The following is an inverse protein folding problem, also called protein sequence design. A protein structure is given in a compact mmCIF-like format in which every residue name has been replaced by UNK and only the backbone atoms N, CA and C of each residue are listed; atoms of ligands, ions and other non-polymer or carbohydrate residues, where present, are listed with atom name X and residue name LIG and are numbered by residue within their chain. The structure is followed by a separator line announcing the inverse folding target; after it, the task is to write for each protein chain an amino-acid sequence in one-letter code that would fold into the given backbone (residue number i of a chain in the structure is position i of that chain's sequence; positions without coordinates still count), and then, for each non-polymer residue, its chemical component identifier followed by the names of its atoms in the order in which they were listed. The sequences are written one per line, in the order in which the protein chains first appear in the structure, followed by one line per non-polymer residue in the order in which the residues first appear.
data_IF_963129234145
#
_entry.id   IF_963129234145
#
_cell.length_a   1.000
_cell.length_b   1.000
_cell.length_c   1.000
_cell.angle_alpha   90.00
_cell.angle_beta   90.00
_cell.angle_gamma   90.00
#
_symmetry.space_group_name_H-M   'P 1'
#
loop_
_entity.id
_entity.type
_entity.pdbx_description
1 polymer ?
#
# COMPACT_ATOMS: atom_id res chain seq x y z
N UNK A 1 -1.96 -48.38 -0.40
CA UNK A 1 -2.94 -47.05 -0.44
C UNK A 1 -4.10 -46.68 -1.42
N UNK A 2 -5.65 -46.89 -0.52
CA UNK A 2 -6.79 -46.99 -1.27
C UNK A 2 -6.67 -46.03 -1.67
N UNK A 3 -7.31 -45.83 -3.42
CA UNK A 3 -7.58 -44.93 -4.36
C UNK A 3 -8.78 -44.07 -4.08
N UNK A 4 -8.98 -43.93 -2.66
CA UNK A 4 -9.96 -43.44 -1.93
C UNK A 4 -8.79 -42.10 -1.27
N UNK A 5 -7.81 -42.18 -1.35
CA UNK A 5 -7.11 -41.36 -0.15
C UNK A 5 -5.84 -40.24 -1.39
N UNK A 6 -6.06 -40.71 -2.66
CA UNK A 6 -5.63 -39.95 -4.10
C UNK A 6 -6.93 -38.85 -3.85
N UNK A 7 -7.81 -39.35 -3.98
CA UNK A 7 -9.26 -38.84 -4.65
C UNK A 7 -9.01 -37.02 -3.62
N UNK A 8 -9.50 -37.53 -2.33
CA UNK A 8 -9.21 -36.95 -1.50
C UNK A 8 -8.60 -35.68 -1.36
N UNK A 9 -6.92 -35.97 -1.63
CA UNK A 9 -5.85 -34.85 -2.09
C UNK A 9 -5.78 -34.37 -3.24
N UNK A 10 -5.96 -34.81 -4.08
CA UNK A 10 -6.32 -34.17 -5.50
C UNK A 10 -7.55 -33.40 -5.20
N UNK A 11 -8.90 -33.54 -4.50
CA UNK A 11 -9.87 -32.32 -4.48
C UNK A 11 -9.73 -31.30 -3.16
N UNK A 12 -8.60 -31.39 -1.95
CA UNK A 12 -7.94 -30.50 -1.48
C UNK A 12 -7.17 -29.59 -2.67
N UNK A 13 -6.62 -29.68 -3.27
CA UNK A 13 -6.11 -29.12 -4.11
C UNK A 13 -6.41 -28.21 -5.33
N UNK A 14 -7.86 -28.59 -5.25
CA UNK A 14 -8.70 -27.80 -6.71
C UNK A 14 -9.64 -27.06 -5.79
N UNK A 15 -9.76 -27.42 -4.04
CA UNK A 15 -10.14 -26.19 -3.33
C UNK A 15 -9.27 -25.16 -2.79
N UNK A 16 -8.50 -24.92 -3.20
CA UNK A 16 -7.10 -23.64 -2.66
C UNK A 16 -8.11 -22.58 -3.58
N UNK A 17 -9.19 -21.93 -3.04
CA UNK A 17 -9.55 -20.92 -3.96
C UNK A 17 -8.24 -19.96 -3.89
N UNK A 18 -8.17 -19.56 -5.30
CA UNK A 18 -7.28 -18.21 -5.33
C UNK A 18 -8.59 -17.23 -4.65
N UNK A 19 -7.62 -17.04 -3.40
CA UNK A 19 -8.04 -15.64 -2.86
C UNK A 19 -8.19 -14.31 -3.82
N UNK A 20 -8.97 -14.25 -4.71
CA UNK A 20 -9.06 -12.65 -5.31
C UNK A 20 -8.21 -11.82 -4.08
N UNK A 21 -6.98 -10.74 -4.75
CA UNK A 21 -6.26 -10.19 -4.33
C UNK A 21 -7.29 -8.61 -3.25
N UNK A 22 -7.17 -8.40 -2.61
CA UNK A 22 -7.82 -7.08 -2.24
C UNK A 22 -6.86 -5.73 -2.60
N UNK A 23 -7.92 -5.69 -4.11
CA UNK A 23 -7.54 -4.71 -5.18
C UNK A 23 -8.12 -3.08 -4.64
N UNK A 24 -6.50 -2.21 -4.53
CA UNK A 24 -7.27 -0.98 -4.32
C UNK A 24 -7.27 -0.89 -5.47
N UNK A 25 -8.90 -0.02 -5.34
CA UNK A 25 -9.60 -0.08 -6.83
C UNK A 25 -8.79 2.04 -7.04
N UNK A 26 -8.72 2.14 -8.30
CA UNK A 26 -8.54 3.48 -8.82
C UNK A 26 -7.03 4.13 -8.48
N UNK A 27 -6.32 3.41 -8.21
CA UNK A 27 -5.24 3.82 -7.75
C UNK A 27 -4.20 4.22 -9.32
N UNK A 28 -4.75 3.91 -10.17
CA UNK A 28 -4.18 4.78 -11.49
C UNK A 28 -4.96 6.20 -12.01
N UNK A 29 -5.57 6.30 -10.88
CA UNK A 29 -5.97 7.99 -11.02
C UNK A 29 -6.43 8.79 -12.59
N UNK A 30 -6.79 8.24 -13.62
CA UNK A 30 -6.33 7.85 -14.99
C UNK A 30 -7.71 9.55 -15.21
N UNK A 31 -8.78 8.99 -14.89
CA UNK A 31 -9.50 9.96 -14.90
C UNK A 31 -10.77 10.67 -13.73
N UNK A 32 -10.12 10.17 -12.46
CA UNK A 32 -10.69 10.69 -11.42
C UNK A 32 -10.05 10.02 -10.14
N UNK A 33 -10.31 10.00 -9.15
CA UNK A 33 -10.22 9.86 -7.52
C UNK A 33 -10.38 8.84 -6.93
N UNK A 34 -11.81 8.24 -7.57
CA UNK A 34 -12.53 6.87 -7.54
C UNK A 34 -12.77 6.65 -6.17
N UNK A 35 -12.58 5.72 -5.38
CA UNK A 35 -13.02 5.34 -3.99
C UNK A 35 -12.20 5.95 -3.39
N UNK A 36 -10.88 7.02 -3.50
CA UNK A 36 -10.23 8.05 -3.18
C UNK A 36 -10.96 9.38 -2.47
N UNK A 37 -10.56 9.20 -0.91
CA UNK A 37 -11.69 10.98 -0.50
C UNK A 37 -10.39 11.66 -0.50
N UNK A 38 -10.78 13.01 -0.39
CA UNK A 38 -9.93 14.33 -0.14
C UNK A 38 -10.67 14.83 1.35
N UNK A 39 -9.34 14.61 2.55
CA UNK A 39 -9.72 14.50 3.69
C UNK A 39 -9.40 16.41 3.83
N UNK A 40 -8.33 17.00 2.75
CA UNK A 40 -7.13 17.88 3.21
C UNK A 40 -8.26 19.39 3.93
N UNK A 41 -7.32 19.77 4.77
CA UNK A 41 -7.70 21.10 5.45
C UNK A 41 -7.75 22.47 4.88
N UNK A 42 -6.27 22.64 4.02
CA UNK A 42 -6.13 24.29 3.43
C UNK A 42 -5.73 23.88 1.86
N UNK A 43 -5.45 22.78 1.88
CA UNK A 43 -4.68 22.22 0.58
C UNK A 43 -6.04 21.68 -0.04
N UNK A 44 -5.95 20.61 -1.60
CA UNK A 44 -6.74 20.00 -1.88
C UNK A 44 -5.80 18.63 -2.62
N UNK A 45 -7.10 17.59 -3.21
CA UNK A 45 -6.79 16.83 -3.60
C UNK A 45 -7.18 16.84 -5.16
N UNK A 46 -6.72 16.37 -6.19
CA UNK A 46 -7.56 16.29 -7.34
C UNK A 46 -6.74 15.05 -8.39
N UNK A 47 -7.66 14.94 -8.95
CA UNK A 47 -7.03 13.82 -10.42
C UNK A 47 -6.86 15.07 -11.72
N UNK A 48 -5.40 14.62 -12.07
CA UNK A 48 -5.27 15.53 -13.17
C UNK A 48 -4.25 14.95 -14.70
N UNK A 49 -3.97 14.93 -15.71
CA UNK A 49 -3.43 14.57 -16.22
C UNK A 49 -3.57 12.43 -16.21
N UNK A 50 -3.89 12.13 -15.45
CA UNK A 50 -4.16 10.44 -15.27
C UNK A 50 -3.10 10.22 -13.91
N UNK A 51 -2.61 11.68 -13.25
CA UNK A 51 -2.41 11.17 -12.04
C UNK A 51 -3.19 11.60 -10.70
N UNK A 52 -3.09 11.78 -9.46
CA UNK A 52 -3.94 12.09 -8.21
C UNK A 52 -2.38 13.56 -8.04
N UNK A 53 -2.71 14.63 -7.61
CA UNK A 53 -2.02 16.12 -7.35
C UNK A 53 -2.72 16.01 -5.79
N UNK A 54 -1.55 16.21 -5.06
CA UNK A 54 -1.78 16.65 -3.63
C UNK A 54 -0.70 18.49 -3.57
N UNK A 55 -1.78 19.37 -3.88
CA UNK A 55 -1.40 20.88 -3.38
C UNK A 55 -1.33 21.42 -2.52
N UNK A 56 -0.60 22.01 -1.32
CA UNK A 56 -0.43 22.72 -0.46
C UNK A 56 -1.64 23.76 -0.71
N UNK A 57 -2.00 24.33 0.51
CA UNK A 57 -3.36 25.20 0.50
C UNK A 57 -2.85 26.56 0.89
N UNK A 58 -3.00 27.56 0.99
CA UNK A 58 -2.85 28.89 1.19
C UNK A 58 -2.33 28.97 2.84
N UNK A 59 -0.86 29.22 3.59
CA UNK A 59 -0.49 29.26 4.83
C UNK A 59 0.19 28.09 5.20
N UNK A 60 0.43 27.91 6.84
CA UNK A 60 1.22 26.33 6.81
C UNK A 60 -0.30 25.40 7.60
N UNK A 61 0.10 24.30 7.24
CA UNK A 61 -0.37 23.18 7.92
C UNK A 61 -0.11 21.79 8.21
N UNK A 62 0.19 21.07 9.27
CA UNK A 62 0.36 20.06 8.88
C UNK A 62 -0.21 18.66 8.46
N UNK A 63 -1.36 18.90 7.45
CA UNK A 63 -2.36 18.28 6.99
C UNK A 63 -3.04 19.21 5.70
N UNK A 64 -1.97 19.89 5.26
CA UNK A 64 -2.61 20.73 4.17
C UNK A 64 -3.41 19.78 3.47
N UNK A 65 -2.76 19.14 2.60
CA UNK A 65 -3.72 18.52 1.81
C UNK A 65 -3.55 16.64 1.76
N UNK A 66 -4.72 16.20 1.84
CA UNK A 66 -4.60 14.49 2.49
C UNK A 66 -5.67 13.62 1.81
N UNK A 67 -5.36 12.66 0.81
CA UNK A 67 -5.83 11.73 0.22
C UNK A 67 -5.79 10.31 0.53
N UNK A 68 -7.36 10.31 1.51
CA UNK A 68 -7.64 8.80 1.81
C UNK A 68 -7.98 7.34 1.18
N UNK A 69 -7.71 6.53 1.37
CA UNK A 69 -8.48 5.41 1.25
C UNK A 69 -8.95 4.43 1.95
N UNK A 70 -10.20 3.90 2.02
CA UNK A 70 -10.49 3.02 3.44
C UNK A 70 -10.87 4.15 4.73
N UNK A 71 -10.84 2.94 5.57
CA UNK A 71 -11.83 3.19 6.96
C UNK A 71 -10.90 2.89 7.86
N UNK A 72 -10.47 3.05 8.87
CA UNK A 72 -10.15 3.05 10.28
C UNK A 72 -10.90 2.78 11.45
N UNK A 73 -12.30 2.51 11.30
CA UNK A 73 -13.50 3.04 12.11
C UNK A 73 -13.39 4.26 12.86
N UNK A 74 -12.48 5.38 12.56
CA UNK A 74 -12.42 6.46 12.84
C UNK A 74 -12.74 7.49 11.81
N UNK A 75 -12.31 7.60 10.64
CA UNK A 75 -12.83 8.13 9.35
C UNK A 75 -14.41 7.79 9.46
N UNK A 76 -15.16 8.49 8.11
CA UNK A 76 -16.18 8.28 7.61
C UNK A 76 -16.13 8.38 6.74
N UNK A 77 -15.39 7.09 6.04
CA UNK A 77 -15.03 6.95 4.39
C UNK A 77 -15.36 5.69 3.92
N UNK A 78 -15.42 5.25 2.88
CA UNK A 78 -15.86 3.59 2.57
C UNK A 78 -15.45 2.71 3.88
N UNK A 79 -15.81 1.59 2.81
CA UNK A 79 -14.96 0.24 3.95
C UNK A 79 -13.70 0.14 4.12
N UNK A 80 -12.74 -0.27 4.87
CA UNK A 80 -11.99 -0.44 5.38
C UNK A 80 -11.15 -1.39 4.10
N UNK A 81 -9.64 -1.58 3.80
CA UNK A 81 -9.40 -2.10 3.16
C UNK A 81 -8.53 -3.40 3.57
N UNK A 82 -8.71 -4.44 3.30
CA UNK A 82 -8.01 -6.16 3.59
C UNK A 82 -6.82 -6.26 3.18
N UNK A 83 -5.60 -5.68 4.41
CA UNK A 83 -4.24 -6.98 3.46
C UNK A 83 -4.23 -8.09 3.71
N UNK A 84 -4.56 -8.90 2.57
CA UNK A 84 -4.50 -10.28 2.48
C UNK A 84 -3.28 -10.68 2.71
N UNK A 85 -3.24 -12.33 2.77
CA UNK A 85 -1.71 -12.63 3.34
C UNK A 85 -1.28 -12.97 2.19
N UNK A 86 -1.24 -12.86 0.91
CA UNK A 86 -0.23 -13.34 -0.18
C UNK A 86 -0.24 -11.67 -0.59
N UNK A 87 -0.73 -10.79 -0.49
CA UNK A 87 -0.71 -9.66 -1.31
C UNK A 87 -0.36 -8.20 -0.22
N UNK A 88 1.29 -8.14 0.03
CA UNK A 88 1.54 -8.12 1.60
C UNK A 88 2.39 -6.06 0.88
N UNK A 89 2.80 -6.26 0.11
CA UNK A 89 3.75 -5.37 -0.70
C UNK A 89 2.86 -4.05 -1.21
N UNK A 90 2.28 -3.03 -0.73
CA UNK A 90 2.49 -1.68 -1.57
C UNK A 90 3.37 -1.00 -1.92
N UNK A 91 2.76 -0.55 -3.34
CA UNK A 91 3.34 -0.12 -4.25
C UNK A 91 2.77 1.14 -4.59
N UNK A 92 3.90 2.20 -5.08
CA UNK A 92 2.80 3.59 -5.55
C UNK A 92 4.36 4.26 -5.88
N UNK A 93 3.88 5.04 -6.98
CA UNK A 93 4.78 5.90 -7.67
C UNK A 93 4.53 7.68 -6.90
N UNK A 94 5.35 7.98 -6.76
CA UNK A 94 5.44 9.66 -5.97
C UNK A 94 6.53 10.30 -6.78
N UNK A 95 6.12 12.01 -6.76
CA UNK A 95 7.36 12.52 -7.19
C UNK A 95 6.83 14.12 -6.65
N UNK A 96 7.56 15.09 -6.68
CA UNK A 96 7.57 16.19 -6.72
C UNK A 96 7.05 16.90 -8.01
N UNK A 97 6.03 17.68 -8.07
CA UNK A 97 5.42 17.95 -9.75
C UNK A 97 6.07 19.80 -9.60
N UNK A 98 5.16 20.27 -8.76
CA UNK A 98 5.61 22.11 -8.83
C UNK A 98 5.79 22.52 -7.69
N UNK A 99 6.22 23.85 -7.42
CA UNK A 99 5.96 24.64 -6.12
C UNK A 99 5.64 26.15 -6.60
N UNK A 100 4.63 26.94 -5.79
CA UNK A 100 4.51 28.04 -6.20
C UNK A 100 4.87 28.91 -5.04
N UNK A 101 4.65 30.18 -5.58
CA UNK A 101 5.20 31.52 -3.85
C UNK A 101 3.91 31.33 -3.46
N UNK A 102 3.80 31.10 -1.94
CA UNK A 102 2.65 31.72 -1.57
C UNK A 102 2.99 33.14 -0.72
N UNK A 103 2.50 33.87 -0.63
CA UNK A 103 2.56 34.81 0.07
C UNK A 103 1.84 35.48 1.16
N UNK A 104 0.99 34.14 1.92
CA UNK A 104 0.01 34.38 2.81
C UNK A 104 1.57 33.54 3.99
N UNK A 105 2.19 32.94 3.19
CA UNK A 105 3.87 32.09 4.65
C UNK A 105 4.67 33.42 4.58
N UNK A 106 5.35 33.30 6.11
CA UNK A 106 6.76 34.41 6.09
C UNK A 106 7.69 33.85 5.69
N UNK A 107 7.72 32.38 5.51
CA UNK A 107 8.80 32.14 4.93
C UNK A 107 10.22 31.63 6.30
N UNK A 108 9.96 31.29 7.34
CA UNK A 108 10.43 31.62 8.89
C UNK A 108 10.61 30.36 8.89
N UNK A 109 10.30 28.96 8.43
CA UNK A 109 11.22 27.44 8.57
C UNK A 109 12.17 27.20 7.46
N UNK A 110 13.31 26.38 7.68
CA UNK A 110 13.90 25.92 6.79
C UNK A 110 13.73 24.63 6.59
N UNK A 111 12.76 24.20 7.17
CA UNK A 111 12.26 22.80 6.22
C UNK A 111 10.99 23.24 5.43
N UNK A 112 11.59 22.14 4.24
CA UNK A 112 10.83 21.99 3.30
C UNK A 112 9.25 21.34 2.99
N UNK A 113 8.01 21.96 2.39
CA UNK A 113 7.27 21.04 2.51
C UNK A 113 7.19 19.18 2.50
N UNK A 114 6.81 18.82 2.85
CA UNK A 114 6.96 16.85 2.92
C UNK A 114 5.58 16.40 2.53
N UNK A 115 5.62 15.40 2.14
CA UNK A 115 5.19 14.20 2.14
C UNK A 115 4.64 12.59 3.16
N UNK A 116 4.06 12.27 3.35
CA UNK A 116 3.98 11.21 4.46
C UNK A 116 2.76 10.11 3.96
N UNK A 117 3.02 8.99 4.11
CA UNK A 117 1.87 7.57 3.66
C UNK A 117 2.15 6.79 5.77
N UNK A 118 0.48 7.20 5.49
CA UNK A 118 0.11 6.56 7.03
C UNK A 118 -0.76 5.24 6.31
N UNK A 119 -0.93 4.08 7.48
CA UNK A 119 -1.48 3.20 7.43
C UNK A 119 -2.06 2.98 8.50
N UNK A 120 -3.07 3.25 8.22
CA UNK A 120 -4.20 3.33 9.89
C UNK A 120 -4.66 1.80 9.84
N UNK A 121 -4.71 0.79 11.14
CA UNK A 121 -5.12 -0.31 11.46
C UNK A 121 -7.02 0.26 11.85
N UNK A 122 -8.05 -0.57 11.44
CA UNK A 122 -9.70 -0.42 11.85
C UNK A 122 -9.77 -0.79 13.10
N UNK A 123 -9.06 -1.76 14.05
CA UNK A 123 -8.94 -2.12 14.92
C UNK A 123 -8.18 -1.82 16.29
N UNK A 124 -6.97 -1.90 15.65
CA UNK A 124 -5.71 -1.47 17.16
C UNK A 124 -4.54 -0.44 16.48
N UNK A 125 -4.22 0.58 16.79
CA UNK A 125 -3.81 1.46 16.58
C UNK A 125 -1.91 1.15 17.22
N UNK A 126 -1.83 -0.24 17.45
CA UNK A 126 -0.64 -0.38 18.03
C UNK A 126 0.15 -1.12 16.84
N UNK A 127 -0.84 -1.12 15.52
CA UNK A 127 -0.02 -1.86 14.13
C UNK A 127 -0.31 -0.33 13.12
N UNK A 128 -0.78 0.82 13.67
CA UNK A 128 -0.68 1.52 12.58
C UNK A 128 1.09 1.92 11.94
N UNK A 129 1.07 2.24 10.76
CA UNK A 129 2.77 2.20 9.98
C UNK A 129 2.60 3.79 9.43
N UNK A 130 3.84 4.66 9.62
CA UNK A 130 3.57 5.63 9.54
C UNK A 130 5.31 5.61 8.17
N UNK A 131 5.33 5.96 6.83
CA UNK A 131 6.33 6.51 6.32
C UNK A 131 6.51 7.98 6.17
N UNK A 132 7.60 8.80 7.08
CA UNK A 132 7.30 10.03 7.13
C UNK A 132 8.61 10.60 6.51
N UNK A 133 8.71 12.20 6.08
CA UNK A 133 9.46 13.00 5.23
C UNK A 133 9.82 11.82 3.97
N UNK A 134 8.81 11.46 3.08
CA UNK A 134 9.15 10.70 1.89
C UNK A 134 10.14 11.41 0.87
N UNK A 135 11.26 11.20 0.47
CA UNK A 135 12.45 11.79 -0.59
C UNK A 135 11.95 11.32 -1.67
N UNK A 136 11.45 12.58 -2.20
CA UNK A 136 11.00 12.68 -3.27
C UNK A 136 11.55 14.00 -4.43
N UNK A 137 12.08 13.63 -5.36
CA UNK A 137 12.41 14.75 -6.18
C UNK A 137 11.46 14.69 -7.48
N UNK A 138 11.70 15.63 -8.59
CA UNK A 138 11.31 15.60 -9.76
C UNK A 138 10.95 14.41 -10.60
N UNK A 139 11.80 13.47 -10.29
CA UNK A 139 11.43 12.04 -11.47
C UNK A 139 10.62 11.32 -10.57
N UNK A 140 9.78 10.52 -11.18
CA UNK A 140 9.05 9.92 -10.52
C UNK A 140 9.47 8.63 -10.43
N UNK A 141 9.47 8.11 -8.86
CA UNK A 141 9.74 6.90 -8.19
C UNK A 141 8.88 6.31 -7.87
N UNK A 142 8.91 4.99 -7.87
CA UNK A 142 8.22 3.85 -7.27
C UNK A 142 9.14 3.65 -5.73
N UNK A 143 8.32 3.24 -5.12
CA UNK A 143 7.96 3.21 -3.75
C UNK A 143 7.61 1.58 -3.46
N UNK A 144 7.56 1.06 -2.26
CA UNK A 144 7.22 -0.24 -1.86
C UNK A 144 7.23 -0.14 -0.65
N UNK A 145 6.33 -0.41 -0.26
CA UNK A 145 6.23 -0.42 1.48
C UNK A 145 5.72 -2.36 1.87
N UNK A 146 6.39 -3.08 2.99
CA UNK A 146 6.09 -4.39 3.60
C UNK A 146 5.14 -4.01 4.38
N UNK A 147 4.08 -4.17 4.33
CA UNK A 147 2.85 -4.78 4.97
C UNK A 147 2.48 -5.92 5.69
N UNK A 148 3.24 -7.06 5.83
CA UNK A 148 3.26 -8.21 6.48
C UNK A 148 2.80 -8.34 7.27
N UNK A 149 3.22 -7.23 8.17
CA UNK A 149 2.66 -7.45 9.96
C UNK A 149 1.24 -7.24 9.79
N UNK A 150 0.79 -7.10 8.80
CA UNK A 150 -0.74 -6.00 8.74
C UNK A 150 -1.62 -7.24 8.18
N UNK A 151 -1.27 -8.65 7.56
CA UNK A 151 -1.51 -9.79 7.23
C UNK A 151 -2.92 -10.09 7.93
N UNK A 152 -4.39 -10.07 7.27
CA UNK A 152 -5.08 -10.76 7.80
C UNK A 152 -6.23 -8.97 8.17
N UNK A 153 -5.35 -8.29 8.17
CA UNK A 153 -5.97 -7.45 9.15
C UNK A 153 -6.70 -6.05 7.96
N UNK A 154 -7.41 -5.40 8.58
CA UNK A 154 -8.16 -4.22 7.40
C UNK A 154 -7.62 -3.25 8.04
N UNK A 155 -7.61 -2.09 6.71
CA UNK A 155 -6.56 -0.44 6.84
C UNK A 155 -7.30 0.53 5.84
N UNK A 156 -6.62 1.64 6.92
CA UNK A 156 -7.22 2.74 5.95
C UNK A 156 -5.98 3.01 5.66
N UNK A 157 -5.50 3.85 4.05
CA UNK A 157 -4.12 4.84 3.39
C UNK A 157 -5.07 5.95 3.49
N UNK A 158 -3.49 6.56 4.02
CA UNK A 158 -3.34 8.16 3.90
C UNK A 158 -2.46 8.91 3.36
N UNK A 159 -2.51 9.79 2.02
CA UNK A 159 -1.09 10.43 2.11
C UNK A 159 -1.39 11.88 2.14
N UNK A 160 -0.36 12.38 2.90
CA UNK A 160 -0.74 13.15 3.79
C UNK A 160 0.60 14.61 3.39
N UNK A 161 0.04 15.34 2.65
CA UNK A 161 1.29 16.57 2.35
C UNK A 161 1.08 17.71 3.94
N UNK A 162 2.34 17.96 4.00
CA UNK A 162 2.50 18.76 5.21
C UNK A 162 3.04 20.51 4.83
N UNK A 163 2.57 20.80 5.14
CA UNK A 163 2.71 22.44 4.50
C UNK A 163 3.40 23.08 6.02
N UNK A 164 5.03 23.61 5.17
CA UNK A 164 5.43 24.13 5.85
C UNK A 164 5.60 25.78 5.64
N UNK A 165 6.26 26.41 7.28
CA UNK A 165 6.03 27.84 6.74
C UNK A 165 7.47 28.14 5.80
N UNK A 166 7.42 27.75 4.65
CA UNK A 166 8.97 28.35 3.81
C UNK A 166 8.61 28.92 3.21
N UNK A 167 7.35 29.26 2.41
CA UNK A 167 7.27 30.40 1.40
C UNK A 167 6.90 30.18 0.54
N UNK A 168 6.61 28.99 0.46
CA UNK A 168 5.93 28.23 -1.15
C UNK A 168 5.09 27.22 -1.18
N UNK A 169 4.28 26.84 -1.87
CA UNK A 169 3.05 26.02 -1.59
C UNK A 169 3.55 24.56 -2.71
N UNK A 170 3.75 23.56 -2.28
CA UNK A 170 4.27 22.24 -2.97
C UNK A 170 3.01 21.58 -3.73
N UNK A 171 3.46 20.85 -4.87
CA UNK A 171 2.44 20.02 -5.93
C UNK A 171 3.29 18.54 -5.38
N UNK A 172 2.95 17.81 -4.99
CA UNK A 172 3.25 16.05 -5.07
C UNK A 172 2.22 15.34 -5.88
N UNK A 173 2.64 14.54 -7.00
CA UNK A 173 1.92 13.66 -7.76
C UNK A 173 2.26 12.46 -7.59
N UNK A 174 0.80 11.40 -7.36
CA UNK A 174 0.74 10.19 -6.81
C UNK A 174 0.13 9.17 -8.26
N UNK A 175 0.81 7.97 -7.86
CA UNK A 175 0.15 7.10 -9.64
C UNK A 175 0.94 5.87 -8.46
N UNK A 176 -0.19 4.47 -9.84
CA UNK A 176 0.04 3.62 -9.75
C UNK A 176 -0.06 3.13 -8.52
N UNK A 177 -1.08 3.15 -7.44
CA UNK A 177 -1.02 2.65 -6.23
C UNK A 177 -2.00 1.30 -6.12
N UNK A 178 -1.27 -0.18 -5.69
CA UNK A 178 -1.42 -1.20 -5.74
C UNK A 178 -0.87 -2.02 -4.62
N UNK A 179 -1.31 -3.01 -4.41
CA UNK A 179 -0.67 -4.06 -3.30
C UNK A 179 -0.73 -5.51 -4.46
N UNK A 180 1.13 -6.22 -3.99
CA UNK A 180 1.68 -6.83 -4.97
C UNK A 180 1.91 -8.09 -3.96
N UNK A 181 2.40 -9.40 -4.33
CA UNK A 181 2.30 -10.00 -3.33
C UNK A 181 4.06 -10.35 -3.34
N UNK A 182 4.24 -10.41 -1.99
CA UNK A 182 5.97 -10.55 -1.32
C UNK A 182 6.37 -11.64 -2.61
N UNK A 183 7.60 -11.25 -3.23
CA UNK A 183 8.07 -11.96 -4.23
C UNK A 183 8.39 -13.23 -3.40
N UNK A 184 7.79 -14.31 -3.24
CA UNK A 184 8.39 -15.55 -2.62
C UNK A 184 9.64 -16.47 -3.60
N UNK A 185 10.52 -15.94 -2.51
CA UNK A 185 12.03 -16.65 -3.11
C UNK A 185 11.53 -17.67 -3.37
N UNK A 186 11.56 -18.73 -4.44
CA UNK A 186 11.47 -19.89 -5.31
C UNK A 186 11.88 -20.80 -3.65
N UNK A 187 11.28 -22.03 -3.14
CA UNK A 187 12.02 -23.11 -2.25
C UNK A 187 12.64 -23.62 -2.99
N UNK A 188 13.64 -23.26 -2.41
CA UNK A 188 14.82 -24.63 -3.17
C UNK A 188 14.70 -25.18 -3.48
N UNK A 189 14.60 -25.98 -5.07
CA UNK A 189 14.41 -27.02 -5.58
C UNK A 189 14.72 -28.45 -4.66
N UNK A 190 15.89 -28.38 -3.90
CA UNK A 190 16.37 -29.36 -3.00
C UNK A 190 15.69 -29.64 -1.78
N UNK A 191 14.20 -28.64 -1.30
CA UNK A 191 13.09 -29.56 -0.91
C UNK A 191 12.47 -30.26 -1.40
N UNK A 192 12.01 -29.69 -2.46
CA UNK A 192 11.58 -31.23 -3.86
C UNK A 192 12.20 -32.41 -3.58
N UNK A 193 13.40 -32.28 -4.13
CA UNK A 193 14.29 -33.22 -4.58
C UNK A 193 14.75 -34.66 -2.73
N UNK A 194 14.72 -33.65 -1.39
CA UNK A 194 14.61 -34.56 -0.75
C UNK A 194 12.94 -35.42 -0.02
N UNK A 195 11.96 -34.34 -0.41
CA UNK A 195 10.69 -35.47 -0.55
C UNK A 195 10.67 -36.28 -1.56
N UNK A 196 10.71 -36.29 -2.58
CA UNK A 196 11.14 -37.36 -3.34
C UNK A 196 12.23 -38.49 -3.47
N UNK A 197 12.53 -38.17 -2.84
CA UNK A 197 14.00 -39.15 -2.05
C UNK A 197 13.04 -40.17 -1.05
N UNK A 198 12.42 -39.21 -0.02
CA UNK A 198 12.22 -40.06 1.28
C UNK A 198 10.83 -40.96 0.79
N UNK A 199 10.02 -40.50 0.11
CA UNK A 199 8.86 -41.53 -0.60
C UNK A 199 9.11 -42.77 -0.96
N UNK A 200 10.32 -43.44 -1.56
CA UNK A 200 10.91 -44.17 -1.98
C UNK A 200 11.34 -44.95 -1.16
N UNK A 201 12.35 -44.07 0.15
CA UNK A 201 12.94 -44.68 0.84
C UNK A 201 12.12 -45.72 2.28
N UNK A 202 10.97 -44.66 1.92
CA UNK A 202 10.21 -45.21 3.34
C UNK A 202 9.40 -46.11 2.79
N UNK A 203 8.87 -46.75 1.57
CA UNK A 203 8.97 -47.94 0.97
C UNK A 203 9.21 -49.12 0.98
N UNK A 204 10.35 -48.80 1.38
CA UNK A 204 11.21 -50.00 1.04
C UNK A 204 11.42 -51.13 2.29
N UNK A 205 10.65 -51.16 3.37
CA UNK A 205 10.40 -51.81 4.58
C UNK A 205 9.32 -52.79 4.40
N UNK A 206 8.84 -52.92 3.31
CA UNK A 206 7.62 -53.98 3.63
C UNK A 206 8.19 -55.36 2.26
N UNK A 207 9.60 -55.85 2.24
CA UNK A 207 10.11 -57.05 1.49
C UNK A 207 11.01 -58.16 2.60
N UNK A 208 10.24 -58.74 3.74
CA UNK A 208 10.04 -59.82 3.97
C UNK A 208 8.45 -60.67 3.95
#
# INVERSE_FOLDING_TARGET
MSKFNLVVFIQALLFSCFSQASLISFGEFTNSLGDWHDASANGTVFAEDGVAKLAAGDGNSPYSSVLVLGDDGSFAFGDAVLIDSVNTLLNFDLWFFESEKDNSESGSSSFADSISLAVYDAVDSSFDVLMQNINVTDLQTTFTLDLSALAGRYVAFSFELADENDGYNSVFALDNVFLSPATSVPEPASLLLFAALLIPALRRKHIV
#
